data_IF_239026753640
#
_entry.id   IF_239026753640
#
_cell.length_a   1.000
_cell.length_b   1.000
_cell.length_c   1.000
_cell.angle_alpha   90.00
_cell.angle_beta   90.00
_cell.angle_gamma   90.00
#
_symmetry.space_group_name_H-M   'P 1'
#
loop_
_entity.id
_entity.type
_entity.pdbx_description
1 polymer ?
#
# COMPACT_ATOMS: atom_id res chain seq x y z
N UNK A 1 -9.48 5.16 -8.37
CA UNK A 1 -9.92 6.21 -7.40
C UNK A 1 -9.29 8.14 -8.26
N UNK A 2 -9.64 8.81 -7.78
CA UNK A 2 -9.06 10.23 -8.09
C UNK A 2 -8.54 10.96 -7.33
N UNK A 3 -8.32 11.84 -7.09
CA UNK A 3 -7.05 12.72 -5.89
C UNK A 3 -8.16 13.37 -5.08
N UNK A 4 -9.72 13.94 -5.62
CA UNK A 4 -10.59 14.03 -4.87
C UNK A 4 -11.02 12.95 -3.94
N UNK A 5 -11.07 11.75 -4.26
CA UNK A 5 -11.68 10.80 -3.87
C UNK A 5 -10.97 10.34 -2.17
N UNK A 6 -9.61 10.22 -2.92
CA UNK A 6 -8.87 10.60 -1.61
C UNK A 6 -8.57 11.56 -0.88
N UNK A 7 -8.40 12.56 -1.14
CA UNK A 7 -8.73 13.48 -0.32
C UNK A 7 -10.04 13.84 1.01
N UNK A 8 -11.29 13.26 -0.10
CA UNK A 8 -12.32 13.05 1.02
C UNK A 8 -12.25 12.28 2.25
N UNK A 9 -11.71 11.00 1.30
CA UNK A 9 -10.77 9.71 2.65
C UNK A 9 -10.28 10.18 3.61
N UNK A 10 -9.38 10.80 3.70
CA UNK A 10 -8.65 11.77 4.62
C UNK A 10 -9.53 12.82 5.79
N UNK A 11 -10.23 13.38 4.54
CA UNK A 11 -11.35 14.64 5.25
C UNK A 11 -12.35 13.51 6.61
N UNK A 12 -12.79 12.66 5.72
CA UNK A 12 -13.69 11.57 6.66
C UNK A 12 -13.26 10.99 7.48
N UNK A 13 -11.75 10.56 7.38
CA UNK A 13 -11.48 10.01 8.32
C UNK A 13 -11.37 10.71 9.92
N UNK A 14 -10.80 12.44 9.96
CA UNK A 14 -11.54 13.29 11.19
C UNK A 14 -12.66 13.46 11.51
N UNK A 15 -13.24 13.28 10.60
CA UNK A 15 -15.16 13.09 11.27
C UNK A 15 -15.46 11.38 11.66
N UNK A 16 -14.97 10.13 11.34
CA UNK A 16 -15.58 9.22 11.34
C UNK A 16 -14.68 8.63 13.04
N UNK A 17 -13.56 8.83 13.35
CA UNK A 17 -12.61 8.61 14.57
C UNK A 17 -13.31 9.23 15.69
N UNK A 18 -13.91 10.15 15.56
CA UNK A 18 -14.66 11.18 16.68
C UNK A 18 -15.88 10.53 17.59
N UNK A 19 -16.62 9.71 16.41
CA UNK A 19 -17.78 8.76 16.71
C UNK A 19 -17.49 7.92 18.29
N UNK A 20 -15.54 6.92 17.66
CA UNK A 20 -15.56 6.00 18.61
C UNK A 20 -16.32 4.71 18.56
N UNK A 21 -17.44 4.60 17.66
CA UNK A 21 -18.12 3.70 17.18
C UNK A 21 -17.59 2.45 15.85
N UNK A 22 -17.70 1.19 16.59
CA UNK A 22 -17.28 0.12 15.89
C UNK A 22 -17.35 -0.02 14.00
N UNK A 23 -18.44 0.51 13.33
CA UNK A 23 -18.66 0.93 12.43
C UNK A 23 -18.07 1.91 11.77
N UNK A 24 -18.16 2.96 12.38
CA UNK A 24 -17.13 3.79 11.61
C UNK A 24 -15.97 3.71 11.64
N UNK A 25 -15.30 2.78 12.71
CA UNK A 25 -13.45 2.83 13.00
C UNK A 25 -13.87 2.22 11.66
N UNK A 26 -14.49 0.76 11.37
CA UNK A 26 -13.93 -0.30 10.15
C UNK A 26 -13.93 0.86 9.31
N UNK A 27 -14.92 1.72 8.70
CA UNK A 27 -15.44 2.28 7.09
C UNK A 27 -13.67 2.95 7.74
N UNK A 28 -13.48 3.77 8.54
CA UNK A 28 -12.17 4.50 8.42
C UNK A 28 -10.98 3.68 7.61
N UNK A 29 -10.74 2.92 9.03
CA UNK A 29 -9.87 1.89 8.25
C UNK A 29 -9.64 1.19 6.81
N UNK A 30 -10.86 0.77 6.36
CA UNK A 30 -11.36 0.61 4.73
C UNK A 30 -10.91 1.62 3.74
N UNK A 31 -11.14 3.12 3.98
CA UNK A 31 -10.90 4.09 3.73
C UNK A 31 -9.08 4.17 3.32
N UNK A 32 -8.30 3.95 4.26
CA UNK A 32 -7.19 4.31 4.58
C UNK A 32 -6.40 2.83 3.32
N UNK A 33 -7.31 1.72 3.75
CA UNK A 33 -6.32 0.20 2.81
C UNK A 33 -6.22 0.61 1.30
N UNK A 34 -7.70 1.49 1.02
CA UNK A 34 -7.68 1.49 -0.44
C UNK A 34 -7.05 2.95 -0.58
N UNK A 35 -6.69 3.49 -0.02
CA UNK A 35 -5.58 4.79 -0.25
C UNK A 35 -4.29 3.70 -0.21
N UNK A 36 -3.77 3.45 0.42
CA UNK A 36 -2.32 2.16 0.01
C UNK A 36 -2.77 1.93 -1.36
N UNK A 37 -3.48 1.07 -1.63
CA UNK A 37 -3.64 0.24 -2.70
C UNK A 37 -3.73 1.39 -4.01
N UNK A 38 -3.70 2.51 -3.70
CA UNK A 38 -3.99 3.44 -4.78
C UNK A 38 -2.82 4.16 -4.98
N UNK A 39 -1.89 4.38 -4.19
CA UNK A 39 -1.05 4.77 -4.20
C UNK A 39 0.17 4.07 -4.39
N UNK A 40 0.10 2.85 -4.19
CA UNK A 40 0.90 1.94 -4.50
C UNK A 40 1.09 1.85 -6.36
N UNK A 41 -0.13 1.13 -6.45
CA UNK A 41 -0.52 1.41 -7.67
C UNK A 41 -0.08 2.45 -8.85
N UNK A 42 -0.12 3.51 -8.48
CA UNK A 42 0.02 4.95 -8.93
C UNK A 42 1.52 5.41 -8.67
N UNK A 43 2.60 4.62 -8.12
CA UNK A 43 3.85 4.79 -8.02
C UNK A 43 4.21 3.93 -9.41
N UNK A 44 3.91 2.63 -9.16
CA UNK A 44 4.19 1.57 -10.14
C UNK A 44 3.95 2.27 -11.49
N UNK A 45 2.57 2.53 -11.96
CA UNK A 45 2.45 3.57 -13.19
C UNK A 45 3.21 4.61 -13.76
N UNK A 46 3.82 5.46 -12.64
CA UNK A 46 4.45 6.33 -12.76
C UNK A 46 5.73 6.09 -13.54
N UNK A 47 6.52 4.71 -12.37
CA UNK A 47 7.86 4.53 -12.73
C UNK A 47 7.88 3.66 -13.81
N UNK A 48 7.40 3.01 -14.39
CA UNK A 48 6.92 2.51 -15.93
C UNK A 48 6.80 3.21 -16.88
N UNK A 49 5.69 4.66 -16.62
CA UNK A 49 5.84 5.68 -17.92
C UNK A 49 7.29 6.65 -18.06
N UNK A 50 8.01 6.57 -16.93
CA UNK A 50 9.26 7.26 -16.93
C UNK A 50 11.00 6.61 -17.09
N UNK A 51 10.04 5.21 -17.57
CA UNK A 51 11.40 3.93 -17.41
C UNK A 51 11.52 3.86 -19.43
N UNK A 52 12.67 3.62 -19.67
CA UNK A 52 12.85 3.55 -21.09
C UNK A 52 13.09 1.86 -21.13
N UNK A 53 12.12 2.14 -22.48
CA UNK A 53 12.29 0.42 -22.85
C UNK A 53 13.52 0.36 -23.06
N UNK A 54 14.70 0.77 -23.85
CA UNK A 54 15.75 0.73 -24.49
C UNK A 54 16.34 0.08 -23.26
N UNK A 55 16.50 0.07 -21.94
CA UNK A 55 17.63 0.19 -21.16
C UNK A 55 16.73 -1.45 -20.95
N UNK A 56 15.71 -2.18 -20.89
CA UNK A 56 15.48 -3.59 -20.55
C UNK A 56 15.55 -4.21 -21.79
N UNK A 57 15.23 -3.60 -23.09
CA UNK A 57 15.90 -4.27 -24.56
C UNK A 57 17.27 -4.65 -24.54
N UNK A 58 18.51 -3.60 -23.39
CA UNK A 58 19.66 -3.82 -23.49
C UNK A 58 19.53 -5.32 -22.76
N UNK A 59 19.22 -5.43 -21.50
CA UNK A 59 19.32 -6.57 -20.65
C UNK A 59 19.37 -7.77 -21.71
N UNK A 60 18.30 -7.83 -22.03
CA UNK A 60 17.66 -8.78 -22.83
C UNK A 60 19.08 -9.75 -23.51
N UNK A 61 19.41 -8.24 -24.61
CA UNK A 61 20.51 -8.71 -25.67
C UNK A 61 21.74 -9.23 -25.19
N UNK A 62 21.86 -8.71 -23.36
CA UNK A 62 23.57 -9.56 -22.50
C UNK A 62 22.81 -10.83 -22.04
N UNK A 63 21.79 -11.34 -22.21
CA UNK A 63 21.23 -12.42 -21.76
C UNK A 63 20.69 -12.27 -20.37
N UNK A 64 20.50 -11.08 -19.85
CA UNK A 64 19.85 -11.15 -18.20
C UNK A 64 18.23 -11.13 -18.53
N UNK A 65 17.77 -11.70 -17.14
CA UNK A 65 16.09 -11.63 -17.22
C UNK A 65 15.56 -9.84 -17.33
N UNK A 66 14.76 -9.65 -18.27
CA UNK A 66 14.59 -8.35 -17.68
C UNK A 66 13.36 -7.76 -16.98
N UNK A 67 12.24 -9.20 -16.58
CA UNK A 67 11.14 -9.51 -16.26
C UNK A 67 11.73 -9.58 -14.94
N UNK A 68 12.93 -10.78 -14.20
CA UNK A 68 12.77 -10.48 -13.23
C UNK A 68 13.22 -8.74 -12.77
N UNK A 69 14.09 -8.33 -12.99
CA UNK A 69 14.98 -7.27 -13.11
C UNK A 69 13.89 -5.71 -13.10
N UNK A 70 13.12 -5.43 -14.29
CA UNK A 70 11.84 -5.13 -13.83
C UNK A 70 10.83 -4.87 -12.85
N UNK A 71 10.75 -6.08 -12.45
CA UNK A 71 9.34 -6.67 -11.16
C UNK A 71 10.11 -6.23 -9.99
N UNK A 72 11.33 -6.41 -9.78
CA UNK A 72 12.02 -5.68 -8.17
C UNK A 72 12.45 -4.38 -8.23
N UNK A 73 12.50 -3.63 -9.79
CA UNK A 73 13.02 -2.43 -9.72
C UNK A 73 11.71 -1.36 -9.31
N UNK A 74 10.23 -2.09 -9.92
CA UNK A 74 8.65 -1.86 -9.67
C UNK A 74 8.38 -2.15 -8.50
N UNK A 75 8.60 -3.04 -7.40
CA UNK A 75 8.55 -3.40 -6.41
C UNK A 75 8.98 -2.22 -5.10
N UNK A 76 10.36 -2.37 -5.40
CA UNK A 76 10.98 -1.59 -4.26
C UNK A 76 10.64 -0.12 -4.32
N UNK A 77 10.34 0.89 -5.75
CA UNK A 77 9.86 1.95 -5.90
C UNK A 77 8.09 1.81 -5.56
N UNK A 78 7.50 0.83 -5.84
CA UNK A 78 5.94 0.91 -5.62
C UNK A 78 5.19 0.56 -4.44
N UNK A 79 5.76 -0.26 -3.56
CA UNK A 79 5.34 -1.21 -2.60
C UNK A 79 6.59 -0.61 -1.47
N UNK A 80 7.60 -0.99 -1.21
CA UNK A 80 8.38 -1.26 -0.39
C UNK A 80 8.99 0.02 0.45
N UNK A 81 9.30 0.90 -0.46
CA UNK A 81 9.64 2.31 -0.45
C UNK A 81 7.89 3.42 -0.03
N UNK A 82 6.32 3.18 -0.23
CA UNK A 82 5.54 3.65 -0.06
C UNK A 82 5.25 2.90 1.77
N UNK A 83 6.04 1.39 1.84
CA UNK A 83 5.90 0.69 3.32
C UNK A 83 6.45 2.03 4.06
N UNK A 84 7.72 2.08 3.44
CA UNK A 84 9.05 2.79 4.53
C UNK A 84 8.30 4.75 4.49
N UNK A 85 7.64 5.21 3.79
CA UNK A 85 6.70 6.33 3.68
C UNK A 85 6.27 6.67 4.38
N UNK A 86 5.04 5.02 5.02
CA UNK A 86 3.70 4.86 6.18
C UNK A 86 4.62 4.43 7.28
N UNK A 87 5.90 5.25 7.47
CA UNK A 87 6.68 4.65 8.56
C UNK A 87 6.39 2.92 9.37
N UNK A 88 5.68 1.89 8.32
CA UNK A 88 5.93 0.69 8.69
C UNK A 88 7.25 0.11 8.83
N UNK A 89 7.19 -1.03 10.15
CA UNK A 89 8.52 -1.70 10.18
C UNK A 89 8.27 -2.72 9.07
N UNK A 90 8.80 -2.70 8.01
CA UNK A 90 8.46 -4.01 7.33
C UNK A 90 9.62 -4.47 7.17
N UNK A 91 10.05 -6.02 6.66
CA UNK A 91 11.50 -6.47 6.67
C UNK A 91 12.33 -5.89 5.25
N UNK A 92 13.56 -5.51 5.57
CA UNK A 92 13.82 -5.01 4.17
C UNK A 92 14.48 -5.67 2.99
N UNK A 93 14.46 -6.85 3.66
CA UNK A 93 15.05 -7.94 2.88
C UNK A 93 13.96 -8.45 1.62
N UNK A 94 13.70 -8.60 0.77
CA UNK A 94 12.73 -9.17 -0.52
C UNK A 94 13.58 -10.28 -0.84
N UNK A 95 12.78 -11.43 -0.07
CA UNK A 95 13.00 -12.85 -0.94
C UNK A 95 12.18 -13.03 -2.23
N UNK A 96 12.55 -13.91 -3.25
CA UNK A 96 12.37 -13.59 -4.50
C UNK A 96 10.84 -14.05 -5.00
N UNK A 97 9.97 -13.58 -4.17
CA UNK A 97 8.29 -14.23 -3.47
C UNK A 97 8.08 -12.85 -2.75
N UNK A 98 7.25 -11.67 -3.76
CA UNK A 98 6.57 -10.53 -3.59
C UNK A 98 5.50 -11.57 -2.68
N UNK A 99 4.75 -11.90 -3.21
CA UNK A 99 3.67 -12.47 -2.42
C UNK A 99 3.72 -12.68 -0.64
N UNK A 100 4.55 -13.78 -0.54
CA UNK A 100 5.38 -13.81 0.77
C UNK A 100 5.19 -12.73 1.23
N UNK A 101 6.38 -11.60 0.81
CA UNK A 101 6.81 -10.57 1.21
C UNK A 101 5.67 -9.90 2.19
N UNK A 102 4.17 -9.81 1.16
CA UNK A 102 3.55 -8.85 1.72
C UNK A 102 2.35 -10.19 2.52
N UNK A 103 2.39 -11.06 2.73
CA UNK A 103 1.69 -11.72 3.90
C UNK A 103 2.78 -11.58 5.21
N UNK A 104 3.60 -11.54 4.76
CA UNK A 104 4.31 -11.07 6.04
C UNK A 104 5.00 -9.72 6.98
N UNK A 105 4.26 -8.83 5.80
CA UNK A 105 4.64 -7.24 6.24
C UNK A 105 2.95 -6.97 6.67
N UNK A 106 1.84 -7.42 6.05
CA UNK A 106 0.60 -7.10 5.94
C UNK A 106 0.21 -6.53 7.79
N UNK A 107 0.64 -6.80 8.62
CA UNK A 107 -0.07 -6.49 10.30
C UNK A 107 1.06 -5.31 10.01
N UNK A 108 2.35 -5.40 10.11
CA UNK A 108 3.24 -4.15 10.01
C UNK A 108 2.62 -2.62 9.44
N UNK A 109 1.87 -2.80 8.22
CA UNK A 109 1.27 -2.04 7.41
C UNK A 109 -0.01 -1.57 7.78
N UNK A 110 -0.64 -2.37 8.51
CA UNK A 110 -1.99 -2.10 8.93
C UNK A 110 -2.01 -1.60 10.26
N UNK A 111 -0.98 -2.07 10.96
CA UNK A 111 -0.59 -1.06 11.99
C UNK A 111 -0.36 0.29 12.01
N UNK A 112 0.62 0.51 11.03
CA UNK A 112 0.99 1.91 10.56
C UNK A 112 -0.61 2.74 10.33
N UNK A 113 -1.64 2.42 9.62
CA UNK A 113 -2.88 2.43 9.70
C UNK A 113 -3.56 3.05 10.87
N UNK A 114 -3.50 2.05 11.44
CA UNK A 114 -3.94 2.01 13.21
C UNK A 114 -3.68 2.71 13.93
N UNK A 115 -2.12 3.35 13.77
CA UNK A 115 -1.47 4.02 14.55
C UNK A 115 -2.25 5.48 13.98
N UNK A 116 -2.32 6.06 12.28
CA UNK A 116 -2.66 7.17 12.25
C UNK A 116 -4.06 7.06 12.17
N UNK A 117 -4.95 6.58 12.46
CA UNK A 117 -6.25 6.36 13.28
C UNK A 117 -6.35 7.28 14.64
N UNK A 118 -5.38 6.56 15.52
CA UNK A 118 -5.06 7.26 16.86
C UNK A 118 -4.98 8.66 16.59
N UNK A 119 -3.85 8.56 15.94
CA UNK A 119 -3.15 9.93 15.98
C UNK A 119 -4.41 11.02 15.59
N UNK A 120 -5.20 10.96 15.13
CA UNK A 120 -6.47 11.52 14.33
C UNK A 120 -7.42 11.69 16.30
N UNK A 121 -7.58 10.94 16.80
CA UNK A 121 -8.51 10.89 18.32
C UNK A 121 -7.92 12.11 18.75
N UNK A 122 -9.29 12.63 19.50
CA UNK A 122 -8.73 14.13 20.04
C UNK A 122 -8.39 13.88 21.27
N UNK A 123 -7.34 14.65 21.16
CA UNK A 123 -5.92 14.56 22.28
C UNK A 123 -5.82 16.00 23.93
N UNK A 124 -7.06 16.84 23.25
CA UNK A 124 -6.72 17.69 23.89
C UNK A 124 -7.73 17.84 24.72
N UNK A 125 -8.63 17.12 25.10
CA UNK A 125 -9.89 16.93 26.07
C UNK A 125 -9.65 16.13 27.27
N UNK A 126 -10.16 15.73 28.67
CA UNK A 126 -10.34 14.94 29.52
C UNK A 126 -10.59 13.85 29.36
N UNK A 127 -11.08 13.16 28.13
CA UNK A 127 -11.57 12.10 27.96
C UNK A 127 -10.63 11.45 27.20
N UNK A 128 -9.45 11.51 26.20
CA UNK A 128 -8.33 11.51 25.29
C UNK A 128 -8.10 10.09 25.66
N UNK A 129 -7.67 9.54 27.42
CA UNK A 129 -7.49 8.53 27.24
C UNK A 129 -8.52 6.97 27.18
N UNK A 130 -9.69 7.74 27.21
CA UNK A 130 -10.80 6.83 27.62
C UNK A 130 -11.20 6.66 25.69
N UNK A 131 -11.16 7.92 25.04
CA UNK A 131 -11.40 7.64 23.85
C UNK A 131 -10.62 6.41 22.95
N UNK A 132 -9.46 6.63 23.45
CA UNK A 132 -8.27 5.20 22.65
C UNK A 132 -8.84 4.14 23.50
N UNK A 133 -8.94 3.40 24.49
CA UNK A 133 -9.28 2.66 24.98
C UNK A 133 -10.08 2.25 23.98
N UNK A 134 -11.98 3.19 24.22
CA UNK A 134 -12.81 2.80 23.26
C UNK A 134 -12.58 2.20 22.02
N UNK A 135 -11.55 2.94 21.40
CA UNK A 135 -10.93 2.94 19.86
C UNK A 135 -10.65 1.06 20.00
N UNK A 136 -9.65 0.98 21.00
CA UNK A 136 -9.49 -0.48 20.92
C UNK A 136 -9.80 -1.97 21.41
N UNK A 137 -10.90 -0.93 22.31
CA UNK A 137 -12.23 -1.94 22.29
C UNK A 137 -12.90 -2.33 21.01
N UNK A 138 -13.28 -1.50 20.08
CA UNK A 138 -14.02 -1.84 19.24
C UNK A 138 -13.20 -1.71 17.57
N UNK A 139 -12.02 -1.64 17.70
CA UNK A 139 -11.20 -2.16 16.58
C UNK A 139 -11.00 -3.88 16.18
N UNK A 140 -11.20 -4.77 15.43
CA UNK A 140 -10.87 -5.99 15.10
C UNK A 140 -9.54 -5.76 14.15
N UNK A 141 -8.26 -6.24 15.23
CA UNK A 141 -7.05 -6.00 14.40
C UNK A 141 -6.22 -7.17 13.44
N UNK A 142 -7.39 -8.56 13.48
CA UNK A 142 -7.07 -9.22 12.96
C UNK A 142 -8.15 -9.32 11.23
N UNK A 143 -9.28 -8.88 11.60
CA UNK A 143 -9.87 -8.08 10.53
C UNK A 143 -9.26 -7.03 9.28
N UNK A 144 -8.58 -5.91 10.01
CA UNK A 144 -7.63 -4.93 9.85
C UNK A 144 -6.77 -5.69 8.72
N UNK A 145 -5.46 -6.58 8.97
CA UNK A 145 -4.57 -7.26 8.82
C UNK A 145 -4.81 -8.16 7.64
N UNK A 146 -6.18 -9.15 7.61
CA UNK A 146 -6.62 -9.75 6.25
C UNK A 146 -7.41 -8.47 5.51
N UNK A 147 -7.85 -7.31 5.95
CA UNK A 147 -8.00 -6.44 4.28
C UNK A 147 -7.01 -6.07 3.91
N UNK A 148 -6.03 -5.62 5.01
CA UNK A 148 -4.77 -5.08 4.66
C UNK A 148 -3.63 -5.89 3.56
N UNK A 149 -3.45 -6.78 3.73
CA UNK A 149 -2.91 -8.14 2.95
C UNK A 149 -3.96 -8.47 1.72
N UNK A 150 -5.44 -8.35 1.64
CA UNK A 150 -5.75 -8.70 0.44
C UNK A 150 -5.77 -7.62 -0.07
N UNK A 151 -5.69 -5.96 0.31
CA UNK A 151 -5.68 -4.79 -0.85
C UNK A 151 -4.30 -5.13 -1.54
N UNK A 152 -3.22 -5.39 -0.63
CA UNK A 152 -1.86 -5.31 -1.48
C UNK A 152 -1.61 -6.66 -2.07
N UNK A 153 -1.79 -7.47 -1.79
CA UNK A 153 -2.01 -8.61 -2.87
C UNK A 153 -2.70 -8.12 -4.23
N UNK A 154 -4.21 -7.54 -4.09
CA UNK A 154 -4.87 -7.33 -4.98
C UNK A 154 -3.72 -5.96 -5.59
N UNK A 155 -3.37 -5.01 -5.38
CA UNK A 155 -2.31 -4.26 -5.97
C UNK A 155 -1.31 -4.35 -6.61
N UNK A 156 -0.51 -5.19 -6.08
CA UNK A 156 0.35 -6.35 -6.79
C UNK A 156 0.07 -7.22 -7.45
N UNK A 157 -1.38 -7.54 -7.81
CA UNK A 157 -1.20 -8.36 -9.16
C UNK A 157 -2.00 -7.34 -10.16
N UNK A 158 -2.18 -5.97 -10.19
CA UNK A 158 -2.45 -4.89 -10.82
C UNK A 158 -1.14 -4.85 -11.81
N UNK A 159 -0.29 -4.53 -10.63
CA UNK A 159 1.46 -3.94 -11.10
C UNK A 159 1.34 -4.75 -11.95
N UNK A 160 1.67 -6.50 -11.29
CA UNK A 160 2.48 -7.48 -12.45
C UNK A 160 1.71 -7.66 -14.21
N UNK A 161 0.07 -7.75 -13.99
CA UNK A 161 -0.13 -6.57 -15.45
C UNK A 161 0.71 -5.95 -15.97
N UNK A 162 0.93 -4.64 -15.17
CA UNK A 162 1.07 -3.56 -16.16
C UNK A 162 3.29 -3.91 -16.58
N UNK A 163 3.60 -4.24 -15.71
CA UNK A 163 4.95 -4.99 -15.85
C UNK A 163 4.96 -5.76 -17.51
N UNK A 164 4.16 -7.08 -17.66
CA UNK A 164 3.90 -7.78 -18.75
C UNK A 164 3.42 -7.01 -19.48
N UNK A 165 2.86 -5.86 -19.89
CA UNK A 165 2.64 -5.35 -20.60
C UNK A 165 3.31 -4.40 -21.48
N UNK A 166 4.42 -4.05 -20.26
CA UNK A 166 5.52 -2.94 -20.59
C UNK A 166 6.89 -3.60 -21.72
N UNK A 167 6.55 -5.20 -20.91
CA UNK A 167 8.03 -5.99 -21.23
C UNK A 167 7.47 -6.49 -22.73
N UNK A 168 6.01 -6.66 -23.02
CA UNK A 168 5.72 -6.96 -24.42
C UNK A 168 6.09 -6.03 -25.08
N UNK A 169 5.77 -4.46 -25.37
CA UNK A 169 5.83 -3.68 -25.96
C UNK A 169 7.36 -3.49 -26.00
N UNK A 170 8.46 -3.34 -25.32
CA UNK A 170 9.30 -3.67 -25.12
C UNK A 170 9.97 -4.52 -26.36
N UNK A 171 9.58 -5.68 -26.37
CA UNK A 171 10.46 -6.94 -26.87
C UNK A 171 9.83 -7.00 -28.33
N UNK A 172 8.69 -6.70 -28.48
CA UNK A 172 7.60 -6.97 -29.85
C UNK A 172 8.35 -5.89 -30.84
N UNK A 173 9.40 -4.50 -30.51
CA UNK A 173 9.82 -3.38 -31.16
C UNK A 173 10.68 -3.59 -31.69
N UNK A 174 11.22 -5.27 -32.22
CA UNK A 174 12.67 -5.78 -32.96
C UNK A 174 12.50 -5.88 -34.42
#
# INVERSE_FOLDING_TARGET
MNVQEATRIVDRLQQVVIATQPGPIQEAFSALVVLDGYWIVRRAEQFLAETHHATYKALADQGDDPAHRLTMDVFYTSLHEYAQDKPAEVDPSVEHDIPNWIEGNATAIASANIRLMEAALPSDEIPAHRALIEFHQHIDFAACEDEQNAALQYAWSVIEKRIEVFLAETLDTA
#
